data_IF_390477250370
#
_entry.id   IF_390477250370
#
_cell.length_a   1.000
_cell.length_b   1.000
_cell.length_c   1.000
_cell.angle_alpha   90.00
_cell.angle_beta   90.00
_cell.angle_gamma   90.00
#
_symmetry.space_group_name_H-M   'P 1'
#
loop_
_entity.id
_entity.type
_entity.pdbx_description
1 polymer ?
#
# COMPACT_ATOMS: atom_id res chain seq x y z
N UNK A 1 0.63 -9.63 12.37
CA UNK A 1 0.45 -10.61 11.70
C UNK A 1 0.32 -10.77 10.55
N UNK A 2 0.87 -11.92 10.11
CA UNK A 2 0.84 -12.29 9.08
C UNK A 2 0.21 -13.46 8.61
N UNK A 3 -1.22 -13.62 7.55
CA UNK A 3 -1.83 -14.53 7.48
C UNK A 3 -1.63 -15.05 5.57
N UNK A 4 -2.05 -16.32 5.54
CA UNK A 4 -1.67 -16.84 4.19
C UNK A 4 -2.77 -16.23 3.62
N UNK A 5 -3.03 -16.04 2.17
CA UNK A 5 -4.48 -15.66 1.92
C UNK A 5 -4.08 -16.10 0.40
N UNK A 6 -4.60 -16.82 -0.57
CA UNK A 6 -4.82 -17.23 -1.59
C UNK A 6 -5.23 -15.97 -2.79
N UNK A 7 -3.86 -16.30 -4.00
CA UNK A 7 -4.53 -15.12 -4.80
C UNK A 7 -4.27 -15.80 -6.51
N UNK A 8 -4.63 -15.19 -7.06
CA UNK A 8 -4.76 -16.11 -8.68
C UNK A 8 -3.77 -15.61 -8.72
N UNK A 9 -2.50 -16.42 -10.30
CA UNK A 9 -1.86 -16.89 -10.53
C UNK A 9 -1.47 -15.33 -11.02
N UNK A 10 -2.47 -14.81 -11.99
CA UNK A 10 -2.81 -13.81 -12.74
C UNK A 10 -1.87 -12.19 -12.23
N UNK A 11 -2.85 -12.24 -11.36
CA UNK A 11 -2.62 -11.14 -10.01
C UNK A 11 -1.16 -11.24 -9.32
N UNK A 12 -0.59 -12.54 -9.36
CA UNK A 12 0.85 -12.26 -8.64
C UNK A 12 1.68 -12.30 -9.37
N UNK A 13 1.23 -12.69 -10.66
CA UNK A 13 2.44 -11.97 -11.97
C UNK A 13 2.35 -10.55 -12.52
N UNK A 14 1.81 -9.75 -11.97
CA UNK A 14 1.54 -8.56 -12.39
C UNK A 14 2.12 -8.25 -11.10
N UNK A 15 1.79 -8.42 -10.10
CA UNK A 15 2.50 -8.11 -8.79
C UNK A 15 3.68 -8.24 -8.56
N UNK A 16 4.72 -9.42 -9.36
CA UNK A 16 5.71 -9.11 -9.62
C UNK A 16 6.44 -8.32 -10.28
N UNK A 17 5.78 -8.06 -11.63
CA UNK A 17 6.13 -7.34 -12.53
C UNK A 17 6.64 -5.96 -11.85
N UNK A 18 4.81 -5.26 -11.04
CA UNK A 18 5.05 -3.84 -10.50
C UNK A 18 5.69 -3.75 -9.56
N UNK A 19 6.06 -4.76 -8.48
CA UNK A 19 6.98 -4.80 -7.33
C UNK A 19 8.46 -4.54 -7.86
N UNK A 20 9.11 -4.82 -8.81
CA UNK A 20 10.12 -3.94 -9.33
C UNK A 20 10.32 -2.90 -9.71
N UNK A 21 9.22 -2.35 -10.43
CA UNK A 21 8.80 -1.04 -10.41
C UNK A 21 8.91 0.04 -9.45
N UNK A 22 8.32 0.21 -8.68
CA UNK A 22 7.70 0.26 -7.59
C UNK A 22 8.81 -0.28 -5.99
N UNK A 23 10.05 -0.75 -6.88
CA UNK A 23 10.89 -1.11 -5.61
C UNK A 23 10.29 -1.57 -3.92
N UNK A 24 9.32 -2.74 -4.12
CA UNK A 24 8.25 -3.21 -3.20
C UNK A 24 8.43 -4.79 -3.10
N UNK A 25 7.86 -5.15 -1.85
CA UNK A 25 8.03 -7.08 -2.48
C UNK A 25 6.99 -7.28 -2.69
N UNK A 26 7.18 -8.50 -3.58
CA UNK A 26 5.38 -8.90 -4.15
C UNK A 26 4.48 -8.88 -3.00
N UNK A 27 4.50 -8.52 -1.78
CA UNK A 27 3.58 -9.20 -0.87
C UNK A 27 3.10 -7.42 -0.50
N UNK A 28 4.01 -6.42 -0.64
CA UNK A 28 3.98 -5.32 -0.53
C UNK A 28 3.04 -4.54 -1.49
N UNK A 29 3.88 -5.38 -2.94
CA UNK A 29 2.94 -4.35 -3.99
C UNK A 29 1.33 -5.20 -4.07
N UNK A 30 1.04 -6.31 -2.88
CA UNK A 30 -0.16 -7.02 -3.25
C UNK A 30 -1.14 -5.85 -2.21
N UNK A 31 -0.41 -6.00 -0.99
CA UNK A 31 -1.24 -5.00 0.31
C UNK A 31 -0.83 -3.55 -0.49
N UNK A 32 -0.38 -3.52 -1.09
CA UNK A 32 -0.57 -1.73 -1.45
C UNK A 32 -1.68 -1.45 -2.40
N UNK A 33 -2.12 -2.23 -3.47
CA UNK A 33 -3.23 -2.14 -4.28
C UNK A 33 -4.57 -2.75 -3.57
N UNK A 34 -4.20 -3.40 -2.62
CA UNK A 34 -5.37 -4.01 -1.44
C UNK A 34 -6.02 -2.85 -0.75
N UNK A 35 -5.08 -2.18 -0.25
CA UNK A 35 -5.64 -0.55 0.86
C UNK A 35 -5.65 0.51 -0.58
N UNK A 36 -5.64 0.47 -1.34
CA UNK A 36 -6.22 1.65 -2.67
C UNK A 36 -7.40 0.81 -3.11
N UNK A 37 -7.25 -0.52 -3.62
CA UNK A 37 -8.75 -0.70 -3.37
C UNK A 37 -9.81 -0.65 -2.27
N UNK A 38 -9.59 -0.79 -1.49
CA UNK A 38 -10.59 -0.54 -0.24
C UNK A 38 -11.12 1.21 0.13
N UNK A 39 -10.24 1.72 0.08
CA UNK A 39 -10.00 3.15 0.34
C UNK A 39 -10.86 3.86 -0.56
N UNK A 40 -11.23 2.96 -2.00
CA UNK A 40 -11.58 3.40 -3.36
C UNK A 40 -13.43 3.11 -3.37
N UNK A 41 -13.34 1.94 -2.67
CA UNK A 41 -14.73 1.15 -2.33
C UNK A 41 -15.37 2.22 -1.10
N UNK A 42 -14.73 2.33 -0.30
CA UNK A 42 -15.05 3.11 1.20
C UNK A 42 -15.10 4.84 0.48
N UNK A 43 -14.93 5.32 -0.41
CA UNK A 43 -15.02 6.75 -0.78
C UNK A 43 -15.02 6.76 -2.17
N UNK A 44 -16.09 6.51 -3.01
CA UNK A 44 -16.11 6.37 -3.99
C UNK A 44 -16.33 7.41 -4.78
N UNK A 45 -16.31 8.97 -4.18
CA UNK A 45 -16.48 10.14 -4.48
C UNK A 45 -14.74 10.73 -4.77
N UNK A 46 -14.23 9.68 -4.02
CA UNK A 46 -12.16 10.15 -4.34
C UNK A 46 -11.41 9.74 -5.42
N UNK A 47 -10.80 10.45 -6.30
CA UNK A 47 -10.35 10.38 -7.28
C UNK A 47 -8.65 9.57 -6.79
N UNK A 48 -8.02 8.56 -7.43
CA UNK A 48 -6.85 7.69 -7.56
C UNK A 48 -6.32 8.89 -6.84
N UNK A 49 -5.73 9.76 -7.66
CA UNK A 49 -4.65 10.83 -7.24
C UNK A 49 -4.80 11.48 -5.81
N UNK A 50 -6.21 11.76 -5.13
CA UNK A 50 -6.30 11.94 -3.90
C UNK A 50 -6.10 10.98 -2.95
N UNK A 51 -6.67 9.60 -3.30
CA UNK A 51 -6.78 8.21 -2.21
C UNK A 51 -4.63 8.23 -2.05
N UNK A 52 -4.23 8.45 -2.99
CA UNK A 52 -3.02 8.21 -3.28
C UNK A 52 -2.14 8.99 -2.20
N UNK A 53 -2.30 10.63 -2.17
CA UNK A 53 -1.99 11.35 -1.75
C UNK A 53 -2.31 10.80 -0.25
N UNK A 54 -3.50 10.60 0.63
CA UNK A 54 -3.78 10.42 1.87
C UNK A 54 -2.76 9.50 2.46
N UNK A 55 -2.45 8.11 1.29
CA UNK A 55 -1.62 7.19 1.70
C UNK A 55 -0.04 7.30 2.16
N UNK A 56 0.39 8.43 1.06
CA UNK A 56 1.69 8.98 1.47
C UNK A 56 1.62 9.37 2.66
N UNK A 57 0.65 10.53 3.05
CA UNK A 57 0.46 11.06 4.05
C UNK A 57 0.25 10.42 5.40
N UNK A 58 -0.28 9.45 5.65
CA UNK A 58 -0.37 8.80 6.43
C UNK A 58 1.37 7.83 6.38
N UNK A 59 1.60 7.51 5.81
CA UNK A 59 3.07 6.85 5.77
C UNK A 59 3.86 7.67 6.42
N UNK A 60 4.08 9.28 5.92
CA UNK A 60 4.82 9.58 6.41
C UNK A 60 4.71 10.48 7.87
N UNK A 61 3.35 10.25 8.30
CA UNK A 61 2.99 10.32 9.42
C UNK A 61 3.73 9.60 10.77
N UNK A 62 3.32 8.33 10.15
CA UNK A 62 4.07 6.69 10.95
C UNK A 62 5.40 7.05 10.56
N UNK A 63 6.07 7.45 9.61
CA UNK A 63 8.10 7.59 10.20
C UNK A 63 8.21 9.16 10.61
N UNK A 64 7.12 9.87 10.59
CA UNK A 64 7.71 10.90 12.20
C UNK A 64 7.26 10.81 13.31
N UNK A 65 6.34 10.11 13.68
CA UNK A 65 6.52 10.06 14.94
C UNK A 65 7.66 8.81 15.43
N UNK A 66 7.55 7.68 14.80
CA UNK A 66 9.00 6.84 14.98
C UNK A 66 10.08 7.46 14.78
N UNK A 67 10.49 8.93 14.25
CA UNK A 67 11.95 9.47 14.22
C UNK A 67 11.57 10.07 15.58
N UNK A 68 10.62 10.51 15.67
CA UNK A 68 10.86 11.74 17.21
C UNK A 68 10.87 10.97 18.55
N UNK A 69 10.22 9.60 18.51
CA UNK A 69 10.69 8.48 19.39
C UNK A 69 12.22 8.07 19.76
N UNK A 70 12.91 8.38 18.16
CA UNK A 70 14.29 7.98 18.15
C UNK A 70 14.91 9.19 18.83
N UNK A 71 14.48 10.70 18.57
CA UNK A 71 15.04 11.47 19.49
C UNK A 71 14.81 11.95 20.75
N UNK A 72 13.79 11.61 21.28
CA UNK A 72 13.18 11.83 22.04
C UNK A 72 13.75 11.04 23.28
#
# INVERSE_FOLDING_TARGET
MAIAVRISGDLVQEAKKYSRIDNRSITGQIEHWARIGKCAEENPDLTYSLIKEILIGLAELEKGEKSEYKIG
#
